data_IF_023706008559
#
_entry.id   IF_023706008559
#
_cell.length_a   1.000
_cell.length_b   1.000
_cell.length_c   1.000
_cell.angle_alpha   90.00
_cell.angle_beta   90.00
_cell.angle_gamma   90.00
#
_symmetry.space_group_name_H-M   'P 1'
#
loop_
_entity.id
_entity.type
_entity.pdbx_description
1 polymer ?
#
# COMPACT_ATOMS: atom_id res chain seq x y z
N UNK A 1 3.75 3.61 -10.67
CA UNK A 1 4.30 4.74 -10.17
C UNK A 1 4.90 4.98 -9.03
N UNK A 2 4.08 4.95 -7.99
CA UNK A 2 4.36 5.38 -6.68
C UNK A 2 5.68 4.36 -5.89
N UNK A 3 5.14 2.93 -6.10
CA UNK A 3 5.79 2.51 -5.85
C UNK A 3 7.22 1.85 -5.96
N UNK A 4 7.45 2.40 -7.83
CA UNK A 4 8.58 2.13 -8.22
C UNK A 4 9.44 3.20 -7.48
N UNK A 5 9.07 4.46 -7.60
CA UNK A 5 10.20 5.56 -7.09
C UNK A 5 9.86 5.67 -5.88
N UNK A 6 10.22 5.03 -4.84
CA UNK A 6 10.62 4.64 -3.74
C UNK A 6 11.91 4.51 -3.24
N UNK A 7 12.79 5.69 -2.89
CA UNK A 7 14.43 5.73 -3.12
C UNK A 7 15.38 4.56 -2.27
N UNK A 8 14.56 4.26 -1.19
CA UNK A 8 14.84 2.74 -0.48
C UNK A 8 14.72 1.45 -1.39
N UNK A 9 15.63 0.78 -1.76
CA UNK A 9 15.04 -0.28 -2.88
C UNK A 9 14.38 -1.47 -1.69
N UNK A 10 14.63 -1.70 -0.31
CA UNK A 10 14.38 -2.53 0.68
C UNK A 10 12.64 -2.40 0.89
N UNK A 11 12.70 -1.25 1.13
CA UNK A 11 11.44 -0.62 1.32
C UNK A 11 10.59 -0.98 -0.09
N UNK A 12 10.97 -0.67 -0.98
CA UNK A 12 10.43 -0.70 -2.49
C UNK A 12 9.99 -2.15 -2.35
N UNK A 13 10.99 -3.12 -2.78
CA UNK A 13 10.95 -4.35 -2.47
C UNK A 13 9.58 -4.84 -1.49
N UNK A 14 9.64 -4.68 -0.09
CA UNK A 14 9.13 -4.77 0.67
C UNK A 14 7.53 -4.66 -0.08
N UNK A 15 7.26 -2.95 -0.22
CA UNK A 15 5.91 -2.94 -0.64
C UNK A 15 5.30 -3.97 -1.64
N UNK A 16 6.16 -4.59 -2.72
CA UNK A 16 5.73 -5.09 -3.63
C UNK A 16 5.07 -6.60 -3.08
N UNK A 17 6.09 -6.80 -2.66
CA UNK A 17 5.72 -8.01 -1.69
C UNK A 17 4.66 -8.82 -1.01
N UNK A 18 4.65 -7.35 -0.13
CA UNK A 18 3.22 -7.36 0.78
C UNK A 18 1.50 -6.76 0.42
N UNK A 19 2.17 -6.53 -1.00
CA UNK A 19 1.14 -6.12 -2.01
C UNK A 19 0.70 -7.45 -2.70
N UNK A 20 1.16 -8.38 -3.10
CA UNK A 20 1.16 -8.95 -3.69
C UNK A 20 0.40 -10.40 -3.19
N UNK A 21 1.16 -10.51 -1.74
CA UNK A 21 0.56 -11.11 -0.24
C UNK A 21 -0.66 -11.26 0.13
N UNK A 22 -0.92 -9.75 0.16
CA UNK A 22 -2.33 -9.09 0.22
C UNK A 22 -3.85 -9.85 -0.91
N UNK A 23 -3.30 -10.10 -2.06
CA UNK A 23 -4.35 -9.91 -3.17
C UNK A 23 -4.57 -11.58 -3.66
N UNK A 24 -2.76 -12.39 -3.09
CA UNK A 24 -2.96 -13.57 -2.77
C UNK A 24 -4.33 -14.14 -1.83
N UNK A 25 -3.75 -13.27 -0.28
CA UNK A 25 -4.43 -13.80 0.76
C UNK A 25 -6.32 -13.60 0.49
N UNK A 26 -6.72 -12.05 -0.09
CA UNK A 26 -7.96 -12.01 -0.80
C UNK A 26 -8.64 -12.97 -1.39
N UNK A 27 -7.85 -13.72 -1.79
CA UNK A 27 -7.91 -14.65 -3.32
C UNK A 27 -8.71 -15.88 -2.36
N UNK A 28 -7.93 -16.15 -1.34
CA UNK A 28 -8.11 -17.19 -0.26
C UNK A 28 -9.22 -17.38 1.05
N UNK A 29 -9.32 -16.09 1.16
CA UNK A 29 -10.36 -16.06 2.55
C UNK A 29 -11.34 -15.37 1.80
N UNK A 30 -11.40 -14.48 0.66
CA UNK A 30 -13.06 -14.21 0.49
C UNK A 30 -13.49 -14.69 -0.70
N UNK A 31 -12.68 -15.90 -1.08
CA UNK A 31 -13.02 -16.72 -2.61
C UNK A 31 -12.97 -15.60 -3.90
N UNK A 32 -12.61 -14.43 -4.20
CA UNK A 32 -12.55 -12.98 -4.45
C UNK A 32 -11.16 -12.64 -4.77
N UNK A 33 -10.70 -12.45 -6.04
CA UNK A 33 -9.81 -12.28 -6.76
C UNK A 33 -9.63 -10.55 -6.94
N UNK A 34 -9.19 -10.04 -5.77
CA UNK A 34 -9.25 -8.34 -6.09
C UNK A 34 -8.30 -8.15 -7.14
N UNK A 35 -8.49 -7.25 -8.15
CA UNK A 35 -7.41 -6.65 -8.88
C UNK A 35 -6.70 -5.73 -8.29
N UNK A 36 -5.37 -6.07 -8.39
CA UNK A 36 -4.01 -5.18 -7.80
C UNK A 36 -3.99 -3.79 -7.84
N UNK A 37 -4.69 -3.36 -9.05
CA UNK A 37 -4.16 -1.90 -9.54
C UNK A 37 -5.84 -1.24 -8.51
N UNK A 38 -7.13 -1.37 -8.81
CA UNK A 38 -7.67 -0.32 -7.23
C UNK A 38 -6.77 -0.24 -6.13
N UNK A 39 -6.69 -1.40 -5.76
CA UNK A 39 -6.08 -1.53 -4.50
C UNK A 39 -4.73 -0.99 -4.08
N UNK A 40 -4.28 -0.79 -4.66
CA UNK A 40 -2.97 0.27 -4.99
C UNK A 40 -3.52 1.83 -4.79
N UNK A 41 -4.17 2.27 -5.41
CA UNK A 41 -5.15 3.40 -5.90
C UNK A 41 -4.64 4.85 -6.17
N UNK A 42 -5.06 5.81 -5.71
CA UNK A 42 -3.88 7.10 -5.76
C UNK A 42 -3.36 7.63 -5.08
N UNK A 43 -1.91 7.62 -4.71
CA UNK A 43 -1.26 8.35 -3.70
C UNK A 43 -1.74 9.73 -3.64
N UNK A 44 -1.98 10.93 -2.92
CA UNK A 44 -2.50 12.10 -3.02
C UNK A 44 -1.32 12.69 -2.62
N UNK A 45 -1.10 14.06 -3.38
CA UNK A 45 0.54 14.72 -2.89
C UNK A 45 -0.06 15.21 -1.13
N UNK A 46 0.92 15.39 -0.66
CA UNK A 46 0.83 15.93 0.61
C UNK A 46 0.38 17.24 0.53
N UNK A 47 -1.09 17.90 1.20
CA UNK A 47 -1.18 19.12 1.54
C UNK A 47 -0.64 19.48 3.01
N UNK A 48 -0.20 20.37 2.72
CA UNK A 48 0.63 20.94 4.48
C UNK A 48 -0.32 20.82 5.58
N UNK A 49 -2.07 20.60 5.46
CA UNK A 49 -2.88 20.17 6.43
C UNK A 49 -3.14 18.80 6.82
N UNK A 50 -2.23 17.83 6.16
CA UNK A 50 -2.17 16.37 6.96
C UNK A 50 -1.01 16.60 7.89
N UNK A 51 -0.89 17.21 8.62
CA UNK A 51 0.12 16.71 9.86
C UNK A 51 -0.23 16.80 11.04
N UNK A 52 -1.59 15.66 10.90
CA UNK A 52 -2.14 15.01 12.28
C UNK A 52 -1.00 13.96 12.12
N UNK A 53 0.27 13.90 13.24
CA UNK A 53 0.95 13.21 14.07
C UNK A 53 -0.06 12.04 13.96
N UNK A 54 0.28 11.04 13.52
CA UNK A 54 -0.08 9.37 14.35
C UNK A 54 -0.30 9.28 15.69
N UNK A 55 -1.52 10.00 16.04
CA UNK A 55 -2.00 9.60 17.50
C UNK A 55 -2.43 8.44 17.66
N UNK A 56 -1.41 7.32 18.07
CA UNK A 56 -1.42 6.07 19.22
C UNK A 56 -2.08 6.62 19.71
N UNK A 57 -3.46 5.47 19.92
CA UNK A 57 -3.62 5.67 21.07
C UNK A 57 -3.58 4.61 22.49
N UNK A 58 -3.29 5.05 23.49
CA UNK A 58 -2.39 4.33 25.07
C UNK A 58 -3.02 3.08 24.96
#
# INVERSE_FOLDING_TARGET
>A
VYIETIPFPETRDYVKKVMANSVFYAALIKNQVQPLKPRLGRIAPKTGADSSEDELPE
#
